data_IF_589086118256
#
_entry.id   IF_589086118256
#
_cell.length_a   1.000
_cell.length_b   1.000
_cell.length_c   1.000
_cell.angle_alpha   90.00
_cell.angle_beta   90.00
_cell.angle_gamma   90.00
#
_symmetry.space_group_name_H-M   'P 1'
#
loop_
_entity.id
_entity.type
_entity.pdbx_description
1 polymer ?
#
# COMPACT_ATOMS: atom_id res chain seq x y z
N UNK A 1 7.05 -4.50 -1.42
CA UNK A 1 5.82 -4.27 -1.15
C UNK A 1 5.22 -5.45 0.04
N UNK A 2 4.44 -4.72 1.26
CA UNK A 2 4.43 -5.77 2.50
C UNK A 2 2.52 -5.50 2.00
N UNK A 3 2.35 -7.18 1.80
CA UNK A 3 1.30 -7.63 2.12
C UNK A 3 0.70 -7.71 3.19
N UNK A 4 -0.47 -7.34 3.86
CA UNK A 4 -1.27 -7.48 4.96
C UNK A 4 -2.47 -7.98 4.83
N UNK A 5 -3.17 -9.31 5.44
CA UNK A 5 -4.83 -9.35 6.03
C UNK A 5 -5.14 -8.81 6.17
N UNK A 6 -4.89 -7.52 7.25
CA UNK A 6 -5.63 -6.66 8.29
C UNK A 6 -5.44 -5.24 7.33
N UNK A 7 -6.39 -4.42 7.51
CA UNK A 7 -6.44 -3.28 7.49
C UNK A 7 -6.00 -1.97 8.29
N UNK A 8 -5.78 -2.60 9.67
CA UNK A 8 -5.22 -2.41 10.73
C UNK A 8 -3.33 -2.27 11.02
N UNK A 9 -2.82 -3.53 10.77
CA UNK A 9 -1.66 -4.04 10.38
C UNK A 9 -0.98 -2.76 9.27
N UNK A 10 -1.71 -2.66 8.08
CA UNK A 10 -1.47 -1.45 6.69
C UNK A 10 -1.67 -0.01 7.81
N UNK A 11 -2.26 0.13 7.74
CA UNK A 11 -2.57 1.45 8.63
C UNK A 11 -1.09 1.65 9.58
N UNK A 12 -0.90 0.96 10.80
CA UNK A 12 0.04 0.62 11.91
C UNK A 12 1.91 0.46 11.20
N UNK A 13 1.81 -0.30 10.01
CA UNK A 13 2.87 -0.31 9.02
C UNK A 13 3.33 0.73 8.32
N UNK A 14 2.52 1.48 7.55
CA UNK A 14 2.55 3.15 7.31
C UNK A 14 3.45 4.00 8.24
N UNK A 15 2.59 4.24 9.44
CA UNK A 15 2.63 5.24 10.51
C UNK A 15 4.30 4.78 10.99
N UNK A 16 4.42 3.54 11.40
CA UNK A 16 5.56 3.07 11.60
C UNK A 16 6.95 3.74 10.94
N UNK A 17 6.47 3.26 9.83
CA UNK A 17 7.75 3.68 8.68
C UNK A 17 7.81 5.13 8.96
N UNK A 18 6.80 5.80 9.30
CA UNK A 18 7.65 7.44 9.66
C UNK A 18 8.55 7.23 10.79
N UNK A 19 8.34 6.86 11.58
CA UNK A 19 9.10 6.62 13.02
C UNK A 19 10.44 6.25 12.67
N UNK A 20 10.52 5.12 12.28
CA UNK A 20 11.88 4.38 11.47
C UNK A 20 12.85 5.49 11.12
N UNK A 21 11.80 6.07 9.78
CA UNK A 21 12.67 7.34 8.96
C UNK A 21 12.88 8.23 9.89
N UNK A 22 12.35 8.83 10.70
CA UNK A 22 12.73 9.93 11.60
C UNK A 22 14.46 9.27 12.82
N UNK A 23 13.84 8.07 13.37
CA UNK A 23 15.14 8.07 14.36
C UNK A 23 15.91 7.46 13.34
N UNK A 24 16.35 6.83 12.63
CA UNK A 24 17.37 5.98 11.72
C UNK A 24 17.81 7.10 10.61
N UNK A 25 17.29 8.18 10.24
CA UNK A 25 17.40 8.82 9.26
C UNK A 25 17.25 8.48 7.88
N UNK A 26 16.51 7.66 8.18
CA UNK A 26 16.28 6.88 6.24
C UNK A 26 15.18 7.34 6.05
N UNK A 27 14.72 7.24 4.45
CA UNK A 27 13.52 7.58 3.38
C UNK A 27 12.85 6.65 3.16
N UNK A 28 12.52 5.50 3.80
CA UNK A 28 11.49 4.64 3.38
C UNK A 28 9.74 4.85 2.83
N UNK A 29 10.34 4.81 1.37
CA UNK A 29 8.67 4.74 0.84
C UNK A 29 8.10 3.32 0.76
N UNK A 30 7.94 2.34 1.58
CA UNK A 30 7.65 1.12 1.17
C UNK A 30 6.63 0.92 1.01
N UNK A 31 5.50 0.37 0.12
CA UNK A 31 4.36 0.45 0.25
C UNK A 31 3.55 -1.08 0.80
N UNK A 32 2.66 -0.86 1.10
CA UNK A 32 1.68 -1.73 1.82
C UNK A 32 0.27 -1.95 1.13
N UNK A 33 -0.10 -3.13 1.24
CA UNK A 33 -1.08 -3.50 0.68
C UNK A 33 -2.18 -4.27 1.30
N UNK A 34 -3.48 -4.58 1.31
CA UNK A 34 -4.13 -5.60 2.10
C UNK A 34 -4.29 -6.61 0.50
N UNK A 35 -4.57 -8.05 1.42
CA UNK A 35 -4.59 -9.00 0.60
C UNK A 35 -5.74 -9.47 -0.28
N UNK A 36 -7.15 -8.60 -0.44
CA UNK A 36 -8.27 -8.28 -0.51
C UNK A 36 -7.50 -7.27 -1.68
N UNK A 37 -6.84 -6.02 -2.06
CA UNK A 37 -6.77 -4.97 -2.90
C UNK A 37 -6.02 -5.75 -3.83
N UNK A 38 -4.92 -6.45 -3.16
CA UNK A 38 -4.04 -7.57 -4.18
C UNK A 38 -4.59 -7.98 -5.40
N UNK A 39 -5.71 -9.09 -4.09
CA UNK A 39 -6.63 -9.48 -5.12
C UNK A 39 -7.52 -9.38 -6.32
N UNK A 40 -8.17 -8.31 -5.85
CA UNK A 40 -9.01 -7.61 -6.45
C UNK A 40 -8.44 -6.82 -7.86
N UNK A 41 -7.42 -6.05 -7.57
CA UNK A 41 -6.32 -5.70 -8.82
C UNK A 41 -6.03 -6.90 -9.93
N UNK A 42 -5.87 -8.69 -9.32
CA UNK A 42 -5.09 -9.48 -9.96
C UNK A 42 -6.57 -10.18 -10.84
N UNK A 43 -8.13 -9.84 -10.26
CA UNK A 43 -9.33 -9.51 -10.84
C UNK A 43 -9.83 -9.35 -11.88
N UNK A 44 -8.94 -8.17 -11.99
CA UNK A 44 -8.93 -6.41 -13.06
C UNK A 44 -10.03 -6.15 -12.51
N UNK A 45 -10.06 -5.73 -11.06
CA UNK A 45 -10.18 -4.66 -10.55
C UNK A 45 -9.81 -3.42 -10.92
N UNK A 46 -10.35 -2.41 -11.04
CA UNK A 46 -9.42 -0.99 -11.15
C UNK A 46 -9.52 -0.18 -9.96
N UNK A 47 -7.80 0.94 -10.15
CA UNK A 47 -7.59 1.41 -9.17
C UNK A 47 -8.45 2.47 -8.28
N UNK A 48 -9.53 2.63 -8.62
CA UNK A 48 -10.49 3.16 -8.10
C UNK A 48 -11.74 2.17 -7.35
N UNK A 49 -11.87 1.23 -7.48
CA UNK A 49 -12.76 0.25 -6.77
C UNK A 49 -11.98 -0.18 -5.79
N UNK A 50 -10.72 -0.92 -5.75
CA UNK A 50 -9.55 -0.96 -4.51
C UNK A 50 -9.21 0.09 -4.14
N UNK A 51 -9.32 1.29 -3.94
CA UNK A 51 -9.62 2.73 -3.27
C UNK A 51 -8.09 2.63 -3.12
N UNK A 52 -7.31 2.85 -4.41
CA UNK A 52 -5.68 2.57 -4.28
C UNK A 52 -5.17 3.83 -4.29
N UNK A 53 -5.75 5.10 -4.31
CA UNK A 53 -5.53 6.47 -4.33
C UNK A 53 -5.51 7.35 -2.69
N UNK A 54 -6.57 5.82 -1.83
CA UNK A 54 -5.97 6.53 -0.39
C UNK A 54 -5.21 6.70 0.81
N UNK A 55 -3.87 5.68 -0.09
CA UNK A 55 -2.95 5.33 0.40
C UNK A 55 -1.46 6.35 0.85
N UNK A 56 -1.49 6.49 2.07
CA UNK A 56 -0.32 7.87 2.70
C UNK A 56 1.05 7.67 1.83
N UNK A 57 1.13 6.62 1.75
CA UNK A 57 2.34 5.54 0.40
C UNK A 57 1.74 5.39 -0.96
N UNK A 58 2.38 6.13 -2.00
CA UNK A 58 1.98 5.96 -2.87
C UNK A 58 2.33 4.55 -3.50
N UNK A 59 1.29 3.13 -3.94
CA UNK A 59 1.64 2.14 -4.62
C UNK A 59 1.68 2.20 -6.20
N UNK A 60 3.00 3.11 -6.38
CA UNK A 60 2.50 3.14 -8.09
C UNK A 60 2.82 1.92 -9.16
N UNK A 61 3.62 0.55 -8.34
CA UNK A 61 3.48 -0.39 -9.41
C UNK A 61 1.78 -1.33 -9.10
N UNK A 62 1.03 -1.44 -8.69
CA UNK A 62 -0.18 -1.73 -7.96
C UNK A 62 -0.92 -0.72 -8.97
N UNK A 63 -1.11 0.50 -9.06
CA UNK A 63 -1.69 1.29 -10.02
C UNK A 63 -1.54 1.42 -11.10
N UNK A 64 -0.37 1.26 -11.55
CA UNK A 64 0.18 0.89 -13.20
C UNK A 64 -0.46 -0.85 -13.93
N UNK A 65 -0.81 -1.74 -12.73
CA UNK A 65 -1.28 -2.94 -12.88
C UNK A 65 -3.04 -3.13 -12.84
N UNK A 66 -3.91 -1.91 -12.47
CA UNK A 66 -5.06 -1.55 -11.97
C UNK A 66 -5.44 -0.57 -12.94
N UNK A 67 -5.02 0.43 -13.91
CA UNK A 67 -4.43 0.97 -15.02
C UNK A 67 -4.82 0.57 -16.28
N UNK A 68 -5.54 -0.64 -16.66
CA UNK A 68 -5.59 -0.89 -17.71
C UNK A 68 -6.91 -0.56 -18.23
#
# INVERSE_FOLDING_TARGET
>A
MIGTPCQLYRASVEICQLEINKEQGTKFAIPVACYSQIMSVACGGSAKEVVLDGHVIQRKKLKDIAAK
#
